data_IF_179138870451
#
_entry.id   IF_179138870451
#
_cell.length_a   1.000
_cell.length_b   1.000
_cell.length_c   1.000
_cell.angle_alpha   90.00
_cell.angle_beta   90.00
_cell.angle_gamma   90.00
#
_symmetry.space_group_name_H-M   'P 1'
#
loop_
_entity.id
_entity.type
_entity.pdbx_description
1 polymer ?
#
# COMPACT_ATOMS: atom_id res chain seq x y z
N UNK A 1 20.77 9.86 -2.18
CA UNK A 1 22.33 9.52 -2.52
C UNK A 1 21.90 10.04 -3.94
N UNK A 2 22.61 11.14 -4.54
CA UNK A 2 22.26 11.60 -5.73
C UNK A 2 22.89 11.18 -6.67
N UNK A 3 23.00 10.70 -7.47
CA UNK A 3 23.43 10.52 -8.59
C UNK A 3 22.99 10.93 -9.81
N UNK A 4 23.98 11.69 -9.94
CA UNK A 4 24.42 12.32 -11.29
C UNK A 4 24.93 11.53 -12.13
N UNK A 5 25.00 11.64 -13.69
CA UNK A 5 25.99 11.16 -14.61
C UNK A 5 27.21 11.18 -14.13
N UNK A 6 27.48 9.77 -14.05
CA UNK A 6 29.06 9.97 -14.01
C UNK A 6 29.72 9.81 -14.75
N UNK A 7 30.93 11.06 -14.64
CA UNK A 7 31.94 11.35 -15.72
C UNK A 7 32.98 10.21 -15.59
N UNK A 8 33.33 10.01 -16.86
CA UNK A 8 34.64 9.09 -16.93
C UNK A 8 35.41 9.14 -16.41
N UNK A 9 36.14 8.20 -15.51
CA UNK A 9 37.12 8.53 -14.84
C UNK A 9 38.61 8.73 -15.46
N UNK A 10 39.65 9.67 -15.20
CA UNK A 10 41.17 9.94 -15.65
C UNK A 10 41.49 8.64 -15.55
N UNK A 11 41.60 7.90 -16.82
CA UNK A 11 42.28 6.66 -17.43
C UNK A 11 41.79 5.27 -17.82
N UNK A 12 40.43 5.91 -18.02
CA UNK A 12 39.16 5.15 -19.03
C UNK A 12 39.53 5.06 -20.17
N UNK A 13 40.40 4.09 -20.54
CA UNK A 13 40.30 4.35 -22.50
C UNK A 13 39.26 4.56 -23.23
N UNK A 14 38.99 5.17 -23.57
CA UNK A 14 38.43 5.85 -25.13
C UNK A 14 38.37 4.79 -25.77
N UNK A 15 37.10 4.36 -26.51
CA UNK A 15 37.38 3.37 -26.98
C UNK A 15 38.02 3.88 -29.00
N UNK A 16 38.42 3.06 -29.16
CA UNK A 16 39.88 3.39 -30.58
C UNK A 16 39.06 3.69 -31.93
N UNK A 17 37.40 3.72 -31.64
CA UNK A 17 37.21 4.64 -32.94
C UNK A 17 36.90 6.15 -32.83
N UNK A 18 37.05 6.30 -31.83
CA UNK A 18 37.54 8.04 -31.63
C UNK A 18 38.89 8.73 -32.30
N UNK A 19 39.69 8.12 -33.05
CA UNK A 19 40.67 8.35 -33.69
C UNK A 19 39.66 8.97 -35.15
N UNK A 20 39.93 10.44 -34.72
CA UNK A 20 39.77 11.17 -36.07
C UNK A 20 40.73 11.40 -37.11
N UNK A 21 40.63 10.42 -38.19
CA UNK A 21 40.94 10.65 -39.20
C UNK A 21 40.62 12.24 -39.56
N UNK A 22 41.80 13.09 -39.27
CA UNK A 22 41.35 14.64 -39.52
C UNK A 22 41.09 14.28 -40.82
N UNK A 23 40.36 15.20 -41.71
CA UNK A 23 39.54 15.67 -43.06
C UNK A 23 40.78 16.05 -43.74
N UNK A 24 42.01 16.41 -43.14
CA UNK A 24 42.86 17.54 -44.53
C UNK A 24 44.19 15.79 -44.97
N UNK A 25 43.55 15.00 -44.90
CA UNK A 25 44.40 13.73 -45.70
C UNK A 25 43.55 13.68 -47.22
N UNK A 26 42.72 14.15 -47.81
CA UNK A 26 41.64 13.83 -49.05
C UNK A 26 42.17 14.62 -50.05
N UNK A 27 43.53 15.94 -49.78
CA UNK A 27 44.12 16.49 -51.16
C UNK A 27 45.29 16.82 -51.39
N UNK A 28 46.06 15.51 -50.99
CA UNK A 28 47.26 15.81 -51.27
C UNK A 28 48.17 14.84 -52.07
N UNK A 29 47.48 13.99 -52.39
CA UNK A 29 47.84 12.85 -53.30
C UNK A 29 48.01 13.30 -55.14
N UNK A 30 48.60 14.55 -55.30
CA UNK A 30 48.83 14.73 -56.80
C UNK A 30 50.05 15.59 -57.30
N UNK A 31 51.24 14.27 -57.29
CA UNK A 31 52.79 14.81 -57.76
C UNK A 31 52.33 15.22 -59.19
N UNK A 32 53.29 16.44 -59.66
CA UNK A 32 52.91 16.53 -61.07
C UNK A 32 51.85 16.61 -61.79
N UNK A 33 50.72 17.96 -61.66
CA UNK A 33 49.89 18.66 -62.42
C UNK A 33 50.43 19.94 -62.63
N UNK A 34 50.76 20.48 -63.71
CA UNK A 34 51.10 21.56 -64.18
C UNK A 34 50.45 22.89 -63.33
N UNK A 35 51.60 23.92 -63.20
CA UNK A 35 50.68 25.39 -62.78
C UNK A 35 49.56 25.77 -63.51
N UNK A 36 49.17 25.62 -64.52
CA UNK A 36 47.97 25.90 -65.04
C UNK A 36 46.55 24.85 -64.73
N UNK A 37 46.82 23.68 -64.37
CA UNK A 37 45.65 22.77 -64.08
C UNK A 37 45.46 22.91 -62.53
N UNK A 38 46.93 23.62 -61.59
CA UNK A 38 46.62 23.78 -60.38
C UNK A 38 45.67 24.81 -59.88
N UNK A 39 45.90 25.61 -60.63
CA UNK A 39 45.38 27.01 -60.37
C UNK A 39 43.44 27.26 -60.78
N UNK A 40 43.19 26.24 -62.31
CA UNK A 40 42.12 25.49 -62.43
C UNK A 40 41.38 24.97 -61.70
N UNK A 41 42.00 24.21 -60.99
CA UNK A 41 41.06 23.38 -59.41
C UNK A 41 41.22 24.15 -58.15
N UNK A 42 42.13 25.23 -57.97
CA UNK A 42 41.65 25.90 -57.15
C UNK A 42 40.90 26.85 -56.98
N UNK A 43 40.65 27.20 -58.96
CA UNK A 43 39.26 28.40 -58.74
C UNK A 43 38.06 26.96 -58.56
N UNK A 44 38.13 26.20 -58.98
CA UNK A 44 37.10 24.76 -58.80
C UNK A 44 36.55 24.37 -57.68
N UNK A 45 37.84 24.61 -56.51
CA UNK A 45 37.59 23.93 -54.86
C UNK A 45 37.35 25.97 -54.58
N UNK A 46 37.28 26.67 -54.93
CA UNK A 46 36.94 28.46 -54.80
C UNK A 46 35.40 28.18 -54.71
N UNK A 47 35.41 27.25 -56.19
CA UNK A 47 33.95 27.06 -56.22
C UNK A 47 32.92 26.43 -54.90
N UNK A 48 33.15 26.40 -54.34
CA UNK A 48 32.62 25.29 -53.20
C UNK A 48 31.24 25.88 -52.80
N UNK A 49 30.61 27.04 -53.10
CA UNK A 49 29.60 27.61 -52.68
C UNK A 49 28.62 27.17 -54.62
N UNK A 50 28.98 27.03 -55.15
CA UNK A 50 28.24 26.97 -56.40
C UNK A 50 27.61 25.39 -56.41
N UNK A 51 26.27 25.56 -56.71
CA UNK A 51 25.24 24.74 -56.63
C UNK A 51 25.86 23.88 -57.90
N UNK A 52 25.25 22.36 -58.10
CA UNK A 52 25.76 21.75 -59.38
C UNK A 52 25.25 22.43 -60.77
N UNK A 53 24.16 23.01 -61.03
CA UNK A 53 23.82 24.01 -61.51
C UNK A 53 24.66 25.44 -61.78
N UNK A 54 25.41 26.02 -60.96
CA UNK A 54 26.46 26.78 -61.98
C UNK A 54 27.83 26.51 -61.96
N UNK A 55 27.84 25.01 -61.64
CA UNK A 55 29.30 24.42 -62.27
C UNK A 55 28.53 23.78 -63.79
N UNK A 56 27.31 23.66 -63.96
CA UNK A 56 26.99 23.25 -65.73
C UNK A 56 27.13 24.55 -66.54
N UNK A 57 26.83 25.86 -65.53
CA UNK A 57 26.51 26.75 -66.24
C UNK A 57 28.23 27.57 -66.79
N UNK A 58 29.10 27.28 -65.97
CA UNK A 58 30.49 27.52 -66.11
C UNK A 58 31.00 26.90 -67.20
N UNK A 59 30.62 25.46 -67.33
CA UNK A 59 30.73 24.49 -68.44
C UNK A 59 30.23 24.69 -69.81
N UNK A 60 28.79 25.52 -69.75
CA UNK A 60 28.84 25.82 -71.19
C UNK A 60 29.33 26.93 -71.62
N UNK A 61 29.65 28.13 -70.66
CA UNK A 61 30.73 29.18 -70.92
C UNK A 61 32.02 28.38 -71.96
N UNK A 62 32.47 27.32 -71.25
CA UNK A 62 33.89 27.10 -71.58
C UNK A 62 34.03 26.44 -72.66
N UNK A 63 32.93 25.86 -72.91
CA UNK A 63 32.88 24.66 -73.85
C UNK A 63 33.01 25.33 -75.62
N UNK A 64 32.62 26.60 -75.86
CA UNK A 64 32.89 27.21 -77.15
C UNK A 64 34.72 27.72 -77.09
N UNK A 65 35.40 26.76 -76.08
CA UNK A 65 36.92 27.62 -76.38
C UNK A 65 38.00 26.12 -76.12
N UNK A 66 37.61 25.18 -76.21
CA UNK A 66 38.08 23.65 -76.15
C UNK A 66 37.97 23.04 -77.52
N UNK A 67 39.35 22.13 -77.59
CA UNK A 67 39.39 21.39 -78.92
C UNK A 67 38.72 19.77 -78.55
N UNK A 68 37.68 19.33 -79.15
CA UNK A 68 36.83 17.99 -79.27
C UNK A 68 37.23 17.56 -78.23
N UNK A 69 38.87 16.74 -78.37
CA UNK A 69 39.40 15.39 -77.60
C UNK A 69 39.97 15.99 -76.07
N UNK A 70 40.19 17.37 -75.59
CA UNK A 70 40.01 18.13 -74.53
C UNK A 70 39.10 18.19 -74.07
N UNK A 71 38.26 18.44 -74.25
CA UNK A 71 36.38 18.59 -73.63
C UNK A 71 36.11 17.37 -73.26
N UNK A 72 36.17 16.17 -73.78
CA UNK A 72 35.79 14.51 -73.51
C UNK A 72 37.13 13.89 -72.23
N UNK A 73 38.33 14.60 -71.99
CA UNK A 73 38.94 13.99 -71.25
C UNK A 73 38.51 15.23 -70.04
N UNK A 74 38.53 16.18 -69.91
CA UNK A 74 37.63 17.15 -69.15
C UNK A 74 36.73 16.80 -68.44
N UNK A 75 35.84 16.50 -68.95
CA UNK A 75 34.33 16.30 -68.42
C UNK A 75 34.25 14.57 -68.38
N UNK A 76 35.24 13.80 -68.26
CA UNK A 76 35.76 12.58 -67.63
C UNK A 76 36.52 12.59 -66.19
N UNK A 77 37.40 14.07 -65.96
CA UNK A 77 37.84 14.42 -64.53
C UNK A 77 36.93 15.17 -63.99
N UNK A 78 36.20 15.80 -64.60
CA UNK A 78 34.99 16.67 -63.80
C UNK A 78 34.01 15.78 -63.05
N UNK A 79 33.22 14.30 -63.96
CA UNK A 79 32.88 13.79 -63.48
C UNK A 79 33.09 12.57 -62.38
N UNK A 80 34.10 12.61 -62.62
CA UNK A 80 34.78 11.67 -61.29
C UNK A 80 35.16 12.80 -60.35
N UNK A 81 34.95 13.96 -60.39
CA UNK A 81 35.38 14.56 -59.28
C UNK A 81 33.60 14.92 -58.11
N UNK A 82 32.87 15.12 -59.22
CA UNK A 82 31.64 14.81 -58.95
C UNK A 82 30.61 14.10 -58.20
N UNK A 83 31.38 12.87 -58.59
CA UNK A 83 31.09 11.29 -58.33
C UNK A 83 32.07 11.16 -56.80
N UNK A 84 33.03 12.18 -56.74
CA UNK A 84 33.71 11.49 -55.30
C UNK A 84 33.16 12.78 -54.53
N UNK A 85 32.96 13.58 -54.56
CA UNK A 85 32.23 14.74 -53.96
C UNK A 85 30.70 14.46 -53.43
N UNK A 86 30.11 13.60 -54.55
CA UNK A 86 28.42 13.18 -53.83
C UNK A 86 28.84 11.93 -53.16
N UNK A 87 29.71 11.11 -53.58
CA UNK A 87 29.96 9.51 -52.28
C UNK A 87 31.08 10.38 -51.18
N UNK A 88 31.82 11.03 -51.03
CA UNK A 88 32.19 12.14 -49.46
C UNK A 88 30.20 12.67 -49.00
N UNK A 89 29.86 13.32 -49.94
CA UNK A 89 28.71 13.37 -48.88
C UNK A 89 27.72 12.48 -48.30
N UNK A 90 26.93 11.55 -49.01
CA UNK A 90 26.52 10.34 -48.48
C UNK A 90 27.35 9.34 -47.40
N UNK A 91 28.72 9.22 -47.69
CA UNK A 91 28.99 8.47 -46.30
C UNK A 91 29.25 9.77 -45.26
N UNK A 92 29.54 10.79 -45.04
CA UNK A 92 28.85 11.73 -44.34
C UNK A 92 27.64 11.46 -43.63
N UNK A 93 26.28 11.65 -44.04
CA UNK A 93 25.28 11.63 -43.87
C UNK A 93 24.72 10.26 -43.65
N UNK A 94 25.68 9.34 -43.82
CA UNK A 94 25.31 7.99 -43.48
C UNK A 94 25.88 7.72 -42.11
N UNK A 95 26.88 8.27 -41.76
CA UNK A 95 27.93 8.65 -40.16
C UNK A 95 26.83 9.45 -39.56
N UNK A 96 26.81 10.41 -40.10
CA UNK A 96 25.77 10.92 -38.99
C UNK A 96 24.49 10.55 -38.84
N UNK A 97 23.95 9.56 -39.65
CA UNK A 97 22.46 9.07 -39.57
C UNK A 97 23.09 7.53 -38.35
N UNK A 98 24.00 6.96 -38.88
CA UNK A 98 24.53 5.99 -37.72
C UNK A 98 24.56 6.34 -36.17
N UNK A 99 25.55 7.75 -36.16
CA UNK A 99 25.48 8.07 -34.87
C UNK A 99 24.01 8.45 -34.07
N UNK A 100 23.48 9.14 -34.96
CA UNK A 100 21.71 9.00 -34.66
C UNK A 100 21.57 8.05 -34.05
N UNK A 101 21.42 6.87 -35.26
CA UNK A 101 21.15 5.22 -34.22
C UNK A 101 21.96 4.86 -33.31
N UNK A 102 23.03 5.25 -32.84
CA UNK A 102 23.71 4.76 -31.64
C UNK A 102 22.69 4.93 -30.63
N UNK A 103 23.23 6.71 -30.09
CA UNK A 103 22.25 7.25 -29.77
C UNK A 103 21.20 7.14 -29.24
N UNK A 104 19.98 6.57 -30.25
CA UNK A 104 19.32 6.19 -29.82
C UNK A 104 18.65 4.59 -29.14
N UNK A 105 19.70 3.91 -30.04
CA UNK A 105 19.80 2.45 -29.09
C UNK A 105 20.24 2.69 -27.63
N UNK A 106 21.37 3.40 -27.33
CA UNK A 106 22.04 3.80 -26.23
C UNK A 106 20.74 4.43 -25.26
N UNK A 107 20.29 5.16 -25.69
CA UNK A 107 18.29 5.61 -24.77
C UNK A 107 17.69 4.55 -24.38
N UNK A 108 17.70 4.13 -25.51
CA UNK A 108 16.79 2.84 -25.00
C UNK A 108 17.45 1.69 -24.01
N UNK A 109 18.74 1.17 -24.14
CA UNK A 109 18.95 0.72 -23.47
C UNK A 109 19.24 1.31 -21.91
N UNK A 110 19.30 2.38 -22.22
CA UNK A 110 19.70 2.85 -20.54
C UNK A 110 17.73 2.93 -19.86
N UNK A 111 17.30 3.58 -20.92
CA UNK A 111 15.52 3.04 -20.09
C UNK A 111 15.19 1.70 -19.67
N UNK A 112 15.34 1.20 -20.10
CA UNK A 112 15.56 -0.31 -20.51
C UNK A 112 16.11 -0.56 -18.83
N UNK A 113 17.35 -0.25 -18.49
CA UNK A 113 17.95 -0.63 -17.29
C UNK A 113 17.10 0.22 -16.28
N UNK A 114 16.85 1.31 -16.77
CA UNK A 114 16.17 2.35 -15.06
C UNK A 114 15.07 1.47 -15.05
N UNK A 115 13.97 1.34 -15.98
CA UNK A 115 12.87 0.22 -15.66
C UNK A 115 13.06 -1.26 -14.93
N UNK A 116 14.51 -1.62 -15.41
CA UNK A 116 14.48 -3.41 -14.69
C UNK A 116 14.86 -2.65 -12.90
N UNK A 117 15.29 -1.19 -12.90
CA UNK A 117 16.19 -1.50 -11.48
C UNK A 117 14.72 -0.62 -10.75
N UNK A 118 13.86 -0.01 -11.36
CA UNK A 118 12.74 -0.09 -10.34
C UNK A 118 11.56 -1.22 -10.31
N UNK A 119 11.59 -2.26 -11.31
CA UNK A 119 10.89 -3.77 -10.71
C UNK A 119 11.78 -3.96 -9.68
N UNK A 120 13.01 -4.74 -9.84
CA UNK A 120 14.05 -4.97 -8.70
C UNK A 120 13.33 -4.38 -7.57
N UNK A 121 13.46 -3.15 -7.49
CA UNK A 121 13.21 -2.34 -6.27
C UNK A 121 11.18 -2.47 -5.56
N UNK A 122 11.12 -2.61 -6.53
CA UNK A 122 9.88 -2.68 -6.39
C UNK A 122 9.92 -4.18 -5.75
N UNK A 123 9.98 -4.88 -6.27
CA UNK A 123 10.01 -6.34 -6.15
C UNK A 123 10.46 -6.47 -4.40
N UNK A 124 11.74 -6.11 -4.08
CA UNK A 124 12.22 -5.88 -2.74
C UNK A 124 11.61 -5.49 -1.66
N UNK A 125 10.52 -4.13 -2.11
CA UNK A 125 9.65 -3.21 -0.77
C UNK A 125 8.60 -4.44 -0.69
N UNK A 126 7.95 -5.04 -2.13
CA UNK A 126 6.93 -6.16 -1.72
C UNK A 126 7.65 -7.20 -1.10
N UNK A 127 8.14 -8.06 -0.98
CA UNK A 127 9.23 -9.15 -0.12
C UNK A 127 9.60 -8.60 1.28
N UNK A 128 9.59 -7.41 1.51
CA UNK A 128 10.10 -6.67 2.87
C UNK A 128 8.36 -6.62 3.27
N UNK A 129 7.91 -5.91 2.73
CA UNK A 129 6.10 -6.15 3.58
C UNK A 129 5.35 -7.40 3.67
N UNK A 130 5.57 -8.54 2.94
CA UNK A 130 5.44 -9.65 2.99
C UNK A 130 6.07 -10.36 4.23
N UNK A 131 7.66 -10.15 4.61
CA UNK A 131 8.07 -10.07 5.56
C UNK A 131 7.51 -10.04 6.79
N UNK A 132 7.11 -8.58 6.86
CA UNK A 132 6.67 -7.91 8.08
C UNK A 132 5.36 -8.29 8.33
N UNK A 133 4.47 -8.62 7.57
CA UNK A 133 3.03 -9.19 7.51
C UNK A 133 3.49 -10.82 8.22
N UNK A 134 4.06 -11.41 7.57
CA UNK A 134 4.13 -12.86 8.06
C UNK A 134 4.61 -13.13 9.77
N UNK A 135 5.75 -11.78 10.23
CA UNK A 135 6.12 -11.74 11.32
C UNK A 135 5.01 -11.10 12.00
N UNK A 136 4.09 -10.31 11.92
CA UNK A 136 3.40 -9.90 12.78
C UNK A 136 1.98 -10.61 12.52
N UNK A 137 1.65 -11.35 11.73
CA UNK A 137 1.02 -12.75 11.80
C UNK A 137 1.22 -13.74 13.14
N UNK A 138 2.53 -13.98 12.92
CA UNK A 138 3.44 -14.73 14.02
C UNK A 138 2.89 -14.56 14.97
N UNK A 139 3.58 -13.08 15.20
CA UNK A 139 3.30 -12.56 16.82
C UNK A 139 2.09 -12.65 17.23
N UNK A 140 0.73 -12.49 16.51
CA UNK A 140 -0.84 -12.32 16.97
C UNK A 140 -0.56 -14.01 17.24
N UNK A 141 -0.74 -14.92 16.49
CA UNK A 141 -0.38 -16.29 16.69
C UNK A 141 0.08 -16.70 18.14
N UNK A 142 0.78 -15.75 18.42
CA UNK A 142 1.74 -16.31 20.01
C UNK A 142 0.79 -15.99 20.85
N UNK A 143 0.30 -14.32 20.53
CA UNK A 143 -0.65 -13.62 21.85
C UNK A 143 -1.51 -14.46 21.82
N UNK A 144 -2.25 -15.10 20.67
CA UNK A 144 -3.36 -15.80 20.77
C UNK A 144 -2.91 -17.26 21.54
N UNK A 145 -1.97 -17.98 21.67
CA UNK A 145 -1.60 -19.11 22.33
C UNK A 145 -1.37 -18.89 23.61
N UNK A 146 -0.80 -17.28 24.28
CA UNK A 146 -0.92 -16.83 25.33
C UNK A 146 -1.87 -17.03 25.93
N UNK A 147 -2.72 -16.42 25.44
CA UNK A 147 -4.10 -15.95 26.03
C UNK A 147 -5.33 -16.73 26.31
N UNK A 148 -5.16 -18.00 25.19
CA UNK A 148 -5.44 -19.12 25.45
C UNK A 148 -4.91 -20.59 26.90
N UNK A 149 -3.31 -20.38 26.80
CA UNK A 149 -2.72 -20.65 27.99
C UNK A 149 -3.20 -20.07 29.16
N UNK A 150 -3.34 -18.60 29.51
CA UNK A 150 -3.76 -17.86 30.11
C UNK A 150 -5.07 -18.28 30.96
N UNK A 151 -6.02 -18.03 29.79
CA UNK A 151 -7.38 -18.63 30.07
C UNK A 151 -7.82 -19.98 30.55
N UNK A 152 -6.67 -21.03 30.01
CA UNK A 152 -7.17 -22.29 30.43
C UNK A 152 -6.78 -22.53 32.01
N UNK A 153 -5.60 -21.70 32.77
CA UNK A 153 -5.06 -21.40 33.75
C UNK A 153 -5.96 -20.98 35.21
N UNK A 154 -6.55 -20.20 34.11
CA UNK A 154 -7.79 -19.24 34.96
C UNK A 154 -9.16 -20.07 35.20
N UNK A 155 -9.17 -21.11 34.08
CA UNK A 155 -10.71 -22.01 34.09
C UNK A 155 -10.43 -23.54 35.04
N UNK A 156 -8.79 -23.41 35.21
CA UNK A 156 -8.69 -24.64 36.34
C UNK A 156 -8.97 -23.64 37.36
N UNK A 157 -7.95 -22.73 37.77
CA UNK A 157 -8.29 -21.53 38.90
C UNK A 157 -9.98 -21.44 39.52
N UNK A 158 -10.62 -21.24 38.64
CA UNK A 158 -12.19 -20.70 38.98
C UNK A 158 -13.07 -22.75 39.26
N UNK A 159 -12.72 -23.97 38.28
CA UNK A 159 -12.96 -24.99 38.44
C UNK A 159 -12.70 -25.63 39.62
N UNK A 160 -11.25 -24.99 40.33
CA UNK A 160 -10.88 -25.62 41.84
C UNK A 160 -11.83 -24.49 42.58
N UNK A 161 -11.90 -23.30 42.53
CA UNK A 161 -13.21 -22.31 43.73
C UNK A 161 -14.39 -23.26 43.39
N UNK A 162 -14.89 -24.00 43.94
CA UNK A 162 -16.46 -24.49 44.01
C UNK A 162 -16.86 -23.17 43.71
N UNK A 163 -17.97 -23.23 42.34
CA UNK A 163 -18.29 -22.17 42.24
C UNK A 163 -20.00 -22.74 42.83
N UNK A 164 -20.10 -22.54 44.11
CA UNK A 164 -21.18 -22.69 44.92
C UNK A 164 -22.33 -22.30 44.76
N UNK A 165 -23.43 -23.45 44.26
CA UNK A 165 -25.14 -23.11 44.18
C UNK A 165 -25.39 -22.81 42.36
N UNK A 166 -24.95 -23.33 40.91
CA UNK A 166 -25.00 -23.26 40.10
C UNK A 166 -26.54 -22.95 39.34
N UNK A 167 -27.20 -24.06 40.34
CA UNK A 167 -28.73 -24.85 40.07
C UNK A 167 -29.28 -24.03 40.45
N UNK A 168 -29.18 -23.90 42.01
CA UNK A 168 -30.41 -22.79 43.37
C UNK A 168 -30.17 -21.51 42.30
N UNK A 169 -29.09 -21.13 42.22
CA UNK A 169 -29.38 -19.27 41.60
C UNK A 169 -29.39 -19.30 40.19
N UNK A 170 -29.95 -20.16 39.51
CA UNK A 170 -30.28 -19.83 37.80
C UNK A 170 -31.52 -20.22 38.41
N UNK A 171 -32.20 -21.13 38.82
CA UNK A 171 -33.73 -20.94 39.44
C UNK A 171 -34.23 -19.94 39.91
N UNK A 172 -33.12 -19.39 40.71
CA UNK A 172 -33.82 -17.99 41.46
C UNK A 172 -33.94 -16.79 40.21
N UNK A 173 -32.82 -16.87 39.66
CA UNK A 173 -32.63 -15.88 38.40
C UNK A 173 -34.02 -16.28 37.79
N UNK A 174 -33.81 -17.30 37.39
CA UNK A 174 -35.28 -17.52 36.16
C UNK A 174 -37.01 -17.34 36.61
N UNK A 175 -36.84 -17.22 38.35
CA UNK A 175 -38.27 -16.73 38.48
C UNK A 175 -38.04 -15.29 38.48
N UNK A 176 -36.85 -14.51 38.95
CA UNK A 176 -36.81 -13.31 39.35
C UNK A 176 -37.19 -12.58 37.65
N UNK A 177 -36.43 -13.17 36.46
CA UNK A 177 -36.97 -13.06 35.40
C UNK A 177 -38.55 -12.96 34.80
N UNK A 178 -39.22 -13.90 35.35
CA UNK A 178 -40.62 -13.70 35.31
C UNK A 178 -41.40 -12.59 36.23
N UNK A 179 -40.37 -12.43 37.20
CA UNK A 179 -41.23 -11.37 38.22
C UNK A 179 -41.04 -10.13 37.22
N UNK A 180 -39.74 -9.83 36.49
CA UNK A 180 -39.35 -8.72 36.43
C UNK A 180 -40.51 -8.47 34.76
N UNK A 181 -40.51 -9.51 34.37
CA UNK A 181 -41.91 -9.17 32.96
C UNK A 181 -42.94 -8.87 33.42
N UNK A 182 -43.39 -9.14 34.33
CA UNK A 182 -44.58 -8.92 34.97
C UNK A 182 -45.08 -7.61 35.40
N UNK A 183 -43.48 -6.99 36.15
CA UNK A 183 -43.65 -5.83 36.51
C UNK A 183 -43.29 -5.11 35.13
N UNK A 184 -42.48 -5.26 34.28
CA UNK A 184 -42.50 -4.72 32.69
C UNK A 184 -44.04 -4.27 31.80
N UNK A 185 -44.64 -5.58 32.27
CA UNK A 185 -46.08 -5.37 31.44
C UNK A 185 -46.56 -4.45 32.55
N UNK A 186 -46.97 -4.16 33.59
CA UNK A 186 -47.71 -3.25 33.99
C UNK A 186 -48.23 -1.90 33.42
N UNK A 187 -49.38 -1.47 33.64
CA UNK A 187 -49.52 -0.41 33.05
C UNK A 187 -48.57 1.09 33.84
N UNK A 188 -47.71 1.22 33.30
CA UNK A 188 -47.05 2.88 33.14
C UNK A 188 -47.97 4.08 34.04
N UNK A 189 -49.16 4.08 34.39
CA UNK A 189 -49.70 4.82 35.42
C UNK A 189 -50.30 4.40 36.95
N UNK A 190 -49.98 3.03 37.08
CA UNK A 190 -50.31 2.42 38.52
C UNK A 190 -48.89 3.04 39.67
N UNK A 191 -49.14 3.49 40.61
CA UNK A 191 -47.88 4.13 41.75
C UNK A 191 -47.35 2.84 41.89
N UNK A 192 -45.92 2.79 42.08
CA UNK A 192 -45.04 1.82 42.05
C UNK A 192 -44.79 1.53 43.93
N UNK A 193 -45.05 0.67 44.35
CA UNK A 193 -44.37 0.43 46.17
C UNK A 193 -43.04 -0.15 45.84
N UNK A 194 -42.38 0.18 47.18
CA UNK A 194 -40.90 -0.74 47.26
C UNK A 194 -40.75 -1.56 46.99
N UNK A 195 -42.08 -2.79 47.64
CA UNK A 195 -42.07 -4.15 47.55
C UNK A 195 -42.61 -4.47 45.91
N UNK A 196 -43.02 -3.61 45.42
CA UNK A 196 -43.47 -4.48 43.88
C UNK A 196 -42.32 -4.44 43.04
N UNK A 197 -41.27 -4.03 43.34
CA UNK A 197 -40.04 -3.73 42.36
C UNK A 197 -39.51 -5.04 42.63
N UNK A 198 -39.18 -6.01 41.52
CA UNK A 198 -38.54 -7.47 41.78
C UNK A 198 -36.74 -7.39 41.79
N UNK A 199 -36.38 -7.28 43.03
CA UNK A 199 -35.35 -6.64 43.34
C UNK A 199 -34.56 -7.99 42.78
N UNK A 200 -32.88 -7.72 42.77
CA UNK A 200 -32.40 -9.19 42.58
C UNK A 200 -32.37 -10.00 43.98
N UNK A 201 -32.60 -11.33 44.18
CA UNK A 201 -32.40 -12.11 44.86
C UNK A 201 -30.93 -12.22 45.74
N UNK A 202 -29.63 -12.00 45.00
CA UNK A 202 -28.67 -11.96 45.45
C UNK A 202 -27.75 -10.78 44.56
N UNK A 203 -27.29 -9.68 45.74
CA UNK A 203 -26.53 -8.71 44.73
C UNK A 203 -25.29 -8.79 44.08
N UNK A 204 -24.40 -9.86 45.44
CA UNK A 204 -23.06 -10.52 45.16
C UNK A 204 -23.46 -11.47 44.21
N UNK A 205 -22.49 -11.69 43.16
CA UNK A 205 -22.82 -12.99 42.31
C UNK A 205 -23.89 -12.99 40.98
N UNK A 206 -24.40 -11.75 40.91
CA UNK A 206 -25.55 -11.56 40.38
C UNK A 206 -25.33 -11.53 39.22
N UNK A 207 -24.55 -11.06 38.22
CA UNK A 207 -23.71 -11.44 36.59
C UNK A 207 -23.46 -13.01 36.84
N UNK A 208 -22.85 -13.62 37.66
CA UNK A 208 -22.75 -14.94 37.60
C UNK A 208 -24.14 -15.73 37.62
N UNK A 209 -25.23 -15.52 38.51
CA UNK A 209 -26.03 -16.30 38.58
C UNK A 209 -26.93 -16.10 37.02
N UNK A 210 -26.97 -14.66 36.31
CA UNK A 210 -27.19 -14.61 35.06
C UNK A 210 -27.02 -15.26 33.96
N UNK A 211 -25.30 -14.62 34.22
CA UNK A 211 -24.75 -16.09 32.90
C UNK A 211 -25.25 -17.34 32.97
N UNK A 212 -25.09 -18.11 34.48
CA UNK A 212 -25.55 -19.34 34.81
C UNK A 212 -26.83 -20.05 34.00
N UNK A 213 -28.02 -18.75 34.26
CA UNK A 213 -29.57 -18.79 33.64
C UNK A 213 -29.59 -19.23 31.79
N UNK A 214 -28.51 -18.41 31.74
CA UNK A 214 -28.43 -17.90 30.35
C UNK A 214 -27.84 -19.06 29.55
N UNK A 215 -27.00 -19.86 30.17
CA UNK A 215 -25.82 -20.87 29.85
C UNK A 215 -27.02 -22.09 29.85
N UNK A 216 -27.85 -22.46 30.88
CA UNK A 216 -28.93 -23.80 31.09
C UNK A 216 -29.36 -23.45 30.15
N UNK A 217 -29.49 -21.89 29.30
CA UNK A 217 -30.93 -22.01 29.14
C UNK A 217 -30.44 -22.21 27.19
N UNK A 218 -29.60 -21.71 26.66
CA UNK A 218 -29.00 -22.11 26.00
C UNK A 218 -28.45 -23.46 25.36
N UNK A 219 -28.54 -24.51 26.34
CA UNK A 219 -28.34 -25.82 25.94
C UNK A 219 -29.42 -26.66 26.56
N UNK A 220 -30.79 -26.29 26.59
CA UNK A 220 -31.69 -27.05 26.88
C UNK A 220 -31.85 -27.61 27.98
N UNK A 221 -31.20 -27.02 28.99
CA UNK A 221 -31.09 -27.93 30.82
C UNK A 221 -29.74 -29.14 30.49
N UNK A 222 -29.05 -29.31 29.88
CA UNK A 222 -28.57 -30.32 29.59
C UNK A 222 -27.29 -29.81 30.54
N UNK A 223 -26.73 -30.92 31.41
CA UNK A 223 -25.37 -30.13 31.77
C UNK A 223 -23.87 -30.41 31.69
N UNK A 224 -23.47 -29.28 31.14
CA UNK A 224 -21.89 -29.77 30.59
C UNK A 224 -21.24 -27.95 31.22
N UNK A 225 -20.20 -28.08 31.36
CA UNK A 225 -19.05 -26.90 31.40
C UNK A 225 -18.85 -26.10 30.41
N UNK A 226 -19.45 -24.53 30.73
CA UNK A 226 -19.70 -23.60 29.15
C UNK A 226 -17.82 -24.06 29.16
N UNK A 227 -17.28 -23.70 27.92
CA UNK A 227 -16.36 -23.23 27.07
C UNK A 227 -15.89 -21.47 28.03
N UNK A 228 -14.74 -21.23 28.09
CA UNK A 228 -14.24 -20.10 28.95
C UNK A 228 -14.71 -19.15 27.67
N UNK A 229 -14.58 -19.44 26.22
CA UNK A 229 -15.50 -18.00 25.45
C UNK A 229 -16.97 -18.16 25.71
N UNK A 230 -17.78 -19.15 25.96
CA UNK A 230 -19.31 -19.37 26.07
C UNK A 230 -19.66 -18.65 27.31
N UNK A 231 -18.85 -18.53 28.64
CA UNK A 231 -18.83 -18.00 29.67
C UNK A 231 -18.27 -16.52 29.73
N UNK A 232 -17.79 -16.40 29.50
CA UNK A 232 -17.38 -14.90 28.94
C UNK A 232 -18.77 -14.13 28.37
N UNK A 233 -19.04 -14.35 26.87
CA UNK A 233 -19.94 -13.96 26.43
C UNK A 233 -21.36 -13.74 27.47
N UNK A 234 -21.46 -15.17 27.66
CA UNK A 234 -22.46 -14.92 28.91
C UNK A 234 -22.75 -13.78 29.78
N UNK A 235 -21.32 -13.89 30.57
CA UNK A 235 -21.41 -12.40 31.30
C UNK A 235 -21.00 -11.29 30.70
N UNK A 236 -20.73 -11.28 30.03
CA UNK A 236 -20.97 -9.78 28.70
C UNK A 236 -22.48 -9.29 28.44
N UNK A 237 -23.31 -10.50 28.13
CA UNK A 237 -24.61 -10.67 27.89
C UNK A 237 -25.37 -10.19 29.19
N UNK A 238 -25.20 -10.87 30.43
CA UNK A 238 -25.55 -10.91 31.54
C UNK A 238 -25.46 -9.25 31.85
N UNK A 239 -24.37 -8.55 31.98
CA UNK A 239 -24.17 -7.18 32.56
C UNK A 239 -24.44 -6.29 31.35
N UNK A 240 -24.53 -6.18 30.08
CA UNK A 240 -25.49 -5.17 29.36
C UNK A 240 -26.74 -5.65 29.86
N UNK A 241 -27.59 -6.52 30.09
CA UNK A 241 -29.37 -6.37 30.42
C UNK A 241 -29.20 -5.86 32.15
N UNK A 242 -28.23 -6.42 32.69
CA UNK A 242 -28.42 -5.95 34.43
C UNK A 242 -28.50 -4.70 34.47
N UNK A 243 -27.15 -3.97 33.45
CA UNK A 243 -26.89 -2.30 33.43
C UNK A 243 -27.75 -2.21 32.86
N UNK A 244 -28.36 -2.21 31.64
CA UNK A 244 -29.86 -1.42 31.23
C UNK A 244 -30.82 -1.44 31.89
N UNK A 245 -31.20 -2.87 32.78
CA UNK A 245 -32.21 -2.51 33.69
C UNK A 245 -32.34 -1.95 34.98
N UNK A 246 -30.71 -1.62 35.23
CA UNK A 246 -30.77 -1.09 36.93
C UNK A 246 -30.11 -0.24 36.95
N UNK A 247 -29.28 0.29 35.70
CA UNK A 247 -29.34 1.97 35.59
C UNK A 247 -29.99 2.95 36.21
N UNK A 248 -29.38 4.29 36.71
CA UNK A 248 -30.68 4.82 38.05
C UNK A 248 -31.18 6.01 36.83
N UNK A 249 -30.63 6.26 35.74
CA UNK A 249 -31.00 7.11 34.73
C UNK A 249 -31.79 6.76 34.02
N UNK A 250 -31.71 5.15 33.15
CA UNK A 250 -32.96 4.30 32.59
C UNK A 250 -33.89 3.92 33.29
N UNK A 251 -34.10 3.64 34.50
CA UNK A 251 -34.87 3.01 35.64
C UNK A 251 -35.77 4.38 35.98
N UNK A 252 -35.05 5.17 36.20
CA UNK A 252 -36.02 6.64 36.33
C UNK A 252 -37.06 7.42 35.74
N UNK A 253 -36.24 7.05 34.13
CA UNK A 253 -36.81 7.66 32.89
C UNK A 253 -38.11 6.82 32.39
N UNK A 254 -38.14 5.39 32.83
CA UNK A 254 -38.69 3.76 33.12
C UNK A 254 -40.21 4.05 33.73
N UNK A 255 -40.08 4.24 34.90
CA UNK A 255 -40.89 4.10 36.21
C UNK A 255 -40.54 5.57 36.88
N UNK A 256 -39.84 6.54 36.85
CA UNK A 256 -40.01 7.39 37.55
C UNK A 256 -41.34 8.20 37.67
N UNK A 257 -42.00 8.67 36.70
CA UNK A 257 -43.52 9.06 36.59
C UNK A 257 -44.43 7.99 37.84
N UNK A 258 -44.20 6.81 37.72
CA UNK A 258 -44.55 5.75 38.62
C UNK A 258 -44.89 6.00 40.34
N UNK A 259 -43.57 6.30 40.43
CA UNK A 259 -42.80 6.30 41.91
C UNK A 259 -43.29 7.31 42.69
N UNK A 260 -44.06 8.19 42.39
CA UNK A 260 -45.00 9.29 42.87
C UNK A 260 -45.40 8.72 44.23
N UNK A 261 -44.24 8.58 45.55
CA UNK A 261 -44.83 8.49 46.75
C UNK A 261 -43.35 8.49 48.09
N UNK A 262 -44.14 7.87 48.62
CA UNK A 262 -42.91 8.08 50.07
C UNK A 262 -41.24 7.10 49.60
N UNK A 263 -41.68 5.66 48.83
CA UNK A 263 -40.77 5.08 48.70
C UNK A 263 -39.60 5.58 47.38
N UNK A 264 -40.12 6.65 46.56
CA UNK A 264 -39.09 7.27 45.57
C UNK A 264 -37.82 7.00 45.91
N UNK A 265 -37.38 7.89 47.11
CA UNK A 265 -36.22 7.79 47.42
C UNK A 265 -35.45 6.55 47.70
N UNK A 266 -36.08 6.28 48.22
CA UNK A 266 -35.84 4.56 48.85
C UNK A 266 -35.28 3.98 47.63
N UNK A 267 -36.38 3.49 46.53
CA UNK A 267 -35.92 2.95 45.28
C UNK A 267 -35.16 3.37 44.52
N UNK A 268 -34.87 4.62 44.31
CA UNK A 268 -33.49 4.97 43.50
C UNK A 268 -32.17 5.08 44.06
N UNK A 269 -32.41 5.01 45.82
CA UNK A 269 -30.96 4.36 46.48
C UNK A 269 -30.86 2.85 46.13
N UNK A 270 -31.75 2.21 46.56
CA UNK A 270 -31.56 0.54 45.88
C UNK A 270 -31.06 0.26 44.59
N UNK A 271 -31.46 1.21 43.67
CA UNK A 271 -31.03 0.83 41.79
C UNK A 271 -29.26 1.89 42.30
N UNK A 272 -29.43 2.61 42.33
CA UNK A 272 -28.03 3.27 42.60
C UNK A 272 -27.34 2.21 43.35
N UNK A 273 -27.44 1.43 44.65
CA UNK A 273 -26.60 0.20 44.86
C UNK A 273 -26.15 -0.86 43.99
N UNK A 274 -27.21 -1.30 43.45
CA UNK A 274 -27.49 -2.30 42.70
C UNK A 274 -26.62 -2.35 41.23
N UNK A 275 -26.46 -0.91 41.14
CA UNK A 275 -26.00 -0.77 39.12
C UNK A 275 -24.21 -0.48 39.92
N UNK A 276 -24.11 -0.15 41.24
CA UNK A 276 -22.79 0.18 41.62
C UNK A 276 -22.26 -1.29 41.67
N UNK A 277 -22.66 -2.06 42.46
CA UNK A 277 -22.46 -3.69 42.59
C UNK A 277 -22.68 -4.45 41.47
N UNK A 278 -23.50 -4.55 40.29
CA UNK A 278 -23.09 -4.68 39.12
C UNK A 278 -21.33 -3.90 38.26
N UNK A 279 -21.67 -3.12 38.01
CA UNK A 279 -19.96 -2.43 37.18
C UNK A 279 -19.04 -2.98 38.53
N UNK A 280 -18.94 -3.19 40.19
CA UNK A 280 -17.59 -3.56 40.14
C UNK A 280 -17.59 -5.30 39.97
N UNK A 281 -19.01 -6.28 39.99
CA UNK A 281 -18.71 -7.53 39.88
C UNK A 281 -18.23 -7.57 38.01
N UNK A 282 -18.94 -6.52 36.98
CA UNK A 282 -18.02 -6.30 35.82
C UNK A 282 -16.52 -5.77 35.93
N UNK A 283 -16.09 -5.36 36.44
CA UNK A 283 -14.61 -4.70 36.55
C UNK A 283 -13.90 -6.17 36.86
N UNK A 284 -14.46 -6.68 37.93
CA UNK A 284 -13.52 -7.88 38.62
C UNK A 284 -13.43 -9.26 37.15
N UNK A 285 -14.54 -9.23 36.68
CA UNK A 285 -15.08 -10.66 35.79
C UNK A 285 -13.85 -10.09 34.56
N UNK A 286 -13.56 -8.45 34.17
CA UNK A 286 -13.39 -8.30 33.18
C UNK A 286 -11.44 -8.13 33.28
N UNK A 287 -11.10 -7.82 34.79
CA UNK A 287 -9.67 -7.86 35.01
C UNK A 287 -9.19 -9.13 34.78
N UNK A 288 -10.12 -10.46 35.18
CA UNK A 288 -9.91 -11.55 35.02
C UNK A 288 -9.58 -12.78 33.89
N UNK A 289 -9.83 -11.40 32.90
CA UNK A 289 -9.93 -12.38 31.34
C UNK A 289 -9.07 -11.20 30.76
#
# INVERSE_FOLDING_TARGET
>A
MEYGPRLPREGERVPVWEQETSEEEVCTSEEEEGEGEREFWEEVCKVEAVDVEGLRTFLRQRKGKLQQGEADAFYRKMRAVLQKRERVRLNRERRETMKELREYQWYQNAWNEGETRLEATKVRMQTEEEKAWAAEVRSEDVKFKQAEAAAEKLLEAMSKVDLFGSDEAAELWTSHERAWEAFEAREKAAPVSYEEVPWPPVTSGLLSAMAAAEITRAKGGEKGTPDSKEAFVAHKRAFKRAHLRWHPDKFMHRFGKALGGKDAERIRSKVQEISQAINHAWSTIEGDF
#
